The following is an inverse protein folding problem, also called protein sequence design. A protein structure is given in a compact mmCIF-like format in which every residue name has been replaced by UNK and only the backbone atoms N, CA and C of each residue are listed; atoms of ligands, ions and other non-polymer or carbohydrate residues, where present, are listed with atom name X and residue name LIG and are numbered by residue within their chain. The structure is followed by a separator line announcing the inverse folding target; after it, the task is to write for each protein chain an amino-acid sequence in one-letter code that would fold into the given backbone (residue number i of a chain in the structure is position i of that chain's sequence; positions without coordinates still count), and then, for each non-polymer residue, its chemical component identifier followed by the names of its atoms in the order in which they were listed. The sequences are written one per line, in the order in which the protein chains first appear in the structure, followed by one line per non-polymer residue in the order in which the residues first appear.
data_IF_037112976446
#
_entry.id   IF_037112976446
#
_cell.length_a   1.000
_cell.length_b   1.000
_cell.length_c   1.000
_cell.angle_alpha   90.00
_cell.angle_beta   90.00
_cell.angle_gamma   90.00
#
_symmetry.space_group_name_H-M   'P 1'
#
loop_
_entity.id
_entity.type
_entity.pdbx_description
1 polymer ?
#
# COMPACT_ATOMS: atom_id res chain seq x y z
N UNK A 1 14.75 -9.85 -14.88
CA UNK A 1 14.12 -9.31 -13.12
C UNK A 1 13.47 -7.78 -13.66
N UNK A 2 12.53 -7.78 -12.76
CA UNK A 2 11.81 -6.66 -13.05
C UNK A 2 11.58 -5.77 -11.48
N UNK A 3 12.91 -5.65 -10.99
CA UNK A 3 12.76 -5.20 -9.60
C UNK A 3 12.92 -3.31 -9.91
N UNK A 4 12.66 -3.38 -11.19
CA UNK A 4 12.15 -2.08 -11.38
C UNK A 4 11.61 -1.03 -10.76
N UNK A 5 10.61 -1.10 -10.29
CA UNK A 5 9.70 -0.63 -9.35
C UNK A 5 10.13 -0.24 -8.01
N UNK A 6 10.83 -0.92 -7.71
CA UNK A 6 11.44 -1.25 -6.19
C UNK A 6 12.82 -0.09 -6.47
N UNK A 7 13.46 0.17 -7.23
CA UNK A 7 14.57 0.74 -7.39
C UNK A 7 13.87 2.33 -7.71
N UNK A 8 13.09 2.60 -8.89
CA UNK A 8 12.94 3.87 -9.48
C UNK A 8 11.41 4.57 -8.25
N UNK A 9 10.80 3.88 -7.61
CA UNK A 9 10.22 4.86 -6.74
C UNK A 9 10.45 4.29 -5.19
N UNK A 10 11.40 3.57 -4.56
CA UNK A 10 11.44 3.83 -3.54
C UNK A 10 13.08 3.86 -3.33
N UNK A 11 13.60 4.23 -4.54
CA UNK A 11 14.94 4.73 -4.60
C UNK A 11 16.04 3.32 -3.77
N UNK A 12 15.78 2.25 -3.76
CA UNK A 12 15.99 1.20 -3.42
C UNK A 12 17.47 0.78 -4.17
N UNK A 13 18.64 0.45 -3.33
CA UNK A 13 19.80 0.32 -4.56
C UNK A 13 19.65 -1.38 -4.16
N UNK A 14 20.48 -2.13 -4.97
CA UNK A 14 20.51 -3.61 -5.34
C UNK A 14 21.00 -4.45 -4.08
N UNK A 15 21.44 -3.91 -3.09
CA UNK A 15 21.93 -4.27 -1.58
C UNK A 15 20.85 -3.81 -0.73
N UNK A 16 19.83 -3.02 -0.84
CA UNK A 16 18.58 -2.71 -0.58
C UNK A 16 17.85 -3.99 -0.52
N UNK A 17 17.45 -4.11 -1.71
CA UNK A 17 16.99 -5.33 -2.36
C UNK A 17 16.91 -6.85 -1.60
N UNK A 18 18.40 -7.36 -1.91
CA UNK A 18 19.18 -8.19 -1.41
C UNK A 18 18.66 -8.24 0.23
N UNK A 19 19.07 -7.47 0.65
CA UNK A 19 18.75 -7.26 2.21
C UNK A 19 17.38 -7.83 2.68
N UNK A 20 16.63 -6.73 2.00
CA UNK A 20 15.37 -6.84 2.54
C UNK A 20 14.54 -8.20 2.02
N UNK A 21 15.10 -8.72 0.57
CA UNK A 21 15.08 -10.20 0.28
C UNK A 21 15.30 -11.49 1.42
N UNK A 22 15.96 -10.77 1.89
CA UNK A 22 16.91 -12.03 2.79
C UNK A 22 16.79 -12.52 4.11
N UNK A 23 16.04 -10.81 4.78
CA UNK A 23 14.96 -10.25 6.17
C UNK A 23 13.63 -11.17 5.89
N UNK A 24 13.16 -11.33 4.74
CA UNK A 24 12.16 -11.54 4.48
C UNK A 24 12.13 -13.06 4.26
N UNK A 25 12.86 -13.63 4.13
CA UNK A 25 13.13 -15.02 4.07
C UNK A 25 13.60 -15.49 5.65
N UNK A 26 14.25 -14.42 6.37
CA UNK A 26 14.70 -15.03 7.37
C UNK A 26 13.50 -14.92 8.79
N UNK A 27 12.09 -14.59 8.24
CA UNK A 27 11.06 -14.62 8.61
C UNK A 27 11.02 -13.61 9.79
N UNK A 28 11.63 -12.31 9.14
CA UNK A 28 11.54 -11.31 10.54
C UNK A 28 10.60 -10.48 10.70
N UNK A 29 10.23 -10.00 11.60
CA UNK A 29 8.92 -8.84 11.65
C UNK A 29 8.82 -7.64 10.85
N UNK A 30 7.69 -7.12 10.56
CA UNK A 30 7.63 -5.69 9.87
C UNK A 30 8.42 -4.53 10.91
N UNK A 31 8.13 -4.91 11.82
CA UNK A 31 9.09 -3.81 13.10
C UNK A 31 10.02 -4.00 12.94
N UNK A 32 11.06 -5.09 12.64
CA UNK A 32 12.25 -5.54 12.50
C UNK A 32 12.94 -4.81 11.25
N UNK A 33 11.93 -5.25 9.83
CA UNK A 33 11.98 -4.33 8.76
C UNK A 33 12.13 -2.95 8.60
N UNK A 34 11.34 -2.29 9.66
CA UNK A 34 10.85 -1.01 9.65
C UNK A 34 12.15 -0.34 10.23
N UNK A 35 12.94 -1.06 11.46
CA UNK A 35 13.95 -0.39 11.84
C UNK A 35 14.83 -0.35 11.32
N UNK A 36 15.13 -1.77 10.19
CA UNK A 36 16.19 -1.15 9.54
C UNK A 36 16.34 -0.63 8.44
N UNK A 37 15.04 -0.64 7.29
CA UNK A 37 14.88 0.71 6.25
C UNK A 37 14.31 1.69 7.13
N UNK A 38 14.11 2.50 8.43
CA UNK A 38 13.49 3.57 8.76
C UNK A 38 13.48 4.88 7.91
N UNK A 39 14.85 5.10 7.50
CA UNK A 39 14.92 6.66 6.61
C UNK A 39 14.77 6.53 5.21
N UNK A 40 14.83 5.18 5.16
CA UNK A 40 13.81 5.04 3.16
C UNK A 40 12.27 4.67 3.21
N UNK A 41 11.91 4.03 4.30
CA UNK A 41 10.60 3.48 3.37
C UNK A 41 9.96 2.96 5.32
N UNK A 42 8.46 3.25 4.99
CA UNK A 42 7.23 3.49 6.35
C UNK A 42 6.86 1.87 6.10
N UNK A 43 6.68 1.06 6.92
CA UNK A 43 5.75 0.01 7.36
C UNK A 43 4.94 -0.65 5.94
N UNK A 44 4.27 0.24 5.53
CA UNK A 44 3.40 -0.11 4.59
C UNK A 44 4.30 0.00 3.13
N UNK A 45 5.08 0.55 2.79
CA UNK A 45 5.90 0.68 1.37
C UNK A 45 7.34 -0.29 1.55
N UNK A 46 7.52 -0.86 2.89
CA UNK A 46 8.08 -2.09 3.08
C UNK A 46 7.25 -3.21 3.01
N UNK A 47 6.03 -3.13 3.49
CA UNK A 47 4.76 -4.22 3.08
C UNK A 47 4.74 -4.94 1.41
N UNK A 48 4.09 -3.54 0.71
CA UNK A 48 4.17 -3.81 -0.20
C UNK A 48 5.56 -4.59 -1.26
N UNK A 49 6.94 -3.26 -0.59
CA UNK A 49 8.22 -4.20 -1.30
C UNK A 49 8.13 -5.53 -1.10
N UNK A 50 8.22 -5.91 -0.28
CA UNK A 50 8.20 -7.78 0.46
C UNK A 50 7.27 -8.35 -0.43
N UNK A 51 5.84 -8.32 -1.25
CA UNK A 51 4.97 -8.68 -2.03
C UNK A 51 5.58 -8.60 -3.15
N UNK A 52 6.40 -7.31 -3.50
CA UNK A 52 7.07 -7.25 -4.81
C UNK A 52 8.27 -8.65 -5.11
N UNK A 53 9.06 -8.16 -4.40
CA UNK A 53 10.22 -9.22 -4.22
C UNK A 53 9.35 -10.73 -4.16
N UNK A 54 9.16 -10.92 -3.33
CA UNK A 54 8.19 -12.40 -3.52
C UNK A 54 7.55 -12.71 -4.79
N UNK A 55 7.42 -12.14 -5.46
CA UNK A 55 6.89 -12.26 -7.23
C UNK A 55 7.88 -12.44 -7.76
N UNK A 56 8.74 -10.92 -8.00
CA UNK A 56 9.50 -11.08 -8.78
C UNK A 56 10.74 -11.73 -8.62
N UNK A 57 10.92 -11.93 -7.41
CA UNK A 57 12.25 -13.17 -7.15
C UNK A 57 12.44 -14.71 -6.47
N UNK A 58 10.74 -15.03 -6.69
CA UNK A 58 11.07 -16.28 -5.36
C UNK A 58 9.49 -16.97 -6.43
N UNK A 59 8.93 -16.42 -7.46
CA UNK A 59 8.25 -16.77 -7.99
C UNK A 59 7.04 -17.30 -7.66
N UNK A 60 6.20 -16.36 -6.25
CA UNK A 60 5.15 -16.84 -5.44
C UNK A 60 5.36 -15.47 -4.40
N UNK A 61 3.68 -16.30 -4.06
CA UNK A 61 3.25 -15.29 -3.11
C UNK A 61 3.99 -14.81 -1.98
N UNK A 62 3.51 -13.44 -1.21
CA UNK A 62 4.17 -12.98 0.20
C UNK A 62 3.33 -14.33 0.98
N UNK A 63 2.79 -14.51 0.95
CA UNK A 63 1.62 -15.55 2.01
C UNK A 63 2.72 -16.96 1.43
N UNK A 64 3.36 -17.25 0.57
CA UNK A 64 3.56 -18.96 0.63
C UNK A 64 5.27 -18.34 1.04
N UNK A 65 6.21 -17.45 0.71
CA UNK A 65 7.23 -16.77 1.10
C UNK A 65 7.13 -16.80 2.66
N UNK A 66 6.14 -15.55 3.62
CA UNK A 66 6.52 -15.00 4.83
C UNK A 66 4.98 -15.02 5.05
N UNK A 67 3.96 -16.01 5.75
CA UNK A 67 2.67 -15.92 6.39
C UNK A 67 2.48 -15.56 7.34
N UNK A 68 3.69 -14.95 8.08
CA UNK A 68 3.59 -14.30 9.54
C UNK A 68 3.80 -12.80 9.36
N UNK A 69 4.57 -12.19 8.18
CA UNK A 69 4.08 -11.03 7.75
C UNK A 69 2.88 -10.49 7.16
N UNK A 70 2.06 -11.55 6.65
CA UNK A 70 0.86 -11.58 6.30
C UNK A 70 0.24 -10.99 7.74
N UNK A 71 0.04 -12.12 8.90
CA UNK A 71 -0.93 -11.80 9.75
C UNK A 71 -0.77 -10.94 10.65
N UNK A 72 0.67 -10.37 10.91
CA UNK A 72 1.49 -8.75 11.65
C UNK A 72 0.67 -7.52 10.48
N UNK A 73 0.49 -7.93 9.17
CA UNK A 73 -0.05 -6.31 8.47
C UNK A 73 -2.04 -6.93 9.16
N UNK A 74 -2.23 -7.96 9.16
CA UNK A 74 -3.42 -8.22 9.11
C UNK A 74 -4.00 -7.40 11.01
N UNK A 75 -3.06 -7.86 11.18
CA UNK A 75 -3.29 -7.41 13.17
C UNK A 75 -3.36 -5.80 13.03
N UNK A 76 -2.13 -5.20 12.67
CA UNK A 76 -2.01 -3.70 12.52
C UNK A 76 -3.01 -2.99 11.75
N UNK A 77 -3.64 -3.95 10.91
CA UNK A 77 -4.92 -2.98 10.14
C UNK A 77 -6.15 -3.26 10.50
N UNK A 78 -6.33 -4.32 11.62
CA UNK A 78 -7.48 -4.53 12.40
C UNK A 78 -7.53 -3.65 13.29
N UNK A 79 -6.14 -3.10 14.40
CA UNK A 79 -6.63 -2.15 15.11
C UNK A 79 -6.73 -0.69 14.66
N UNK A 80 -6.37 -0.31 13.32
CA UNK A 80 -6.75 0.68 12.77
C UNK A 80 -8.15 1.03 12.32
N UNK A 81 -8.15 -0.17 11.82
CA UNK A 81 -10.15 -0.78 11.35
C UNK A 81 -11.14 -0.63 12.54
N UNK A 82 -10.96 -1.02 13.87
CA UNK A 82 -10.96 -0.50 15.41
C UNK A 82 -11.04 0.75 15.75
N UNK A 83 -9.80 1.07 15.58
CA UNK A 83 -10.13 2.91 15.54
C UNK A 83 -10.52 4.13 14.57
N UNK A 84 -10.79 3.45 13.13
CA UNK A 84 -11.63 4.18 12.79
C UNK A 84 -13.02 3.97 12.82
N UNK A 85 -13.59 2.41 12.78
CA UNK A 85 -14.81 2.50 13.44
C UNK A 85 -15.52 3.41 14.67
N UNK A 86 -15.20 3.66 15.54
CA UNK A 86 -14.38 4.17 16.66
C UNK A 86 -15.17 6.15 16.65
N UNK A 87 -14.00 6.41 14.97
CA UNK A 87 -14.24 7.80 14.69
C UNK A 87 -15.41 7.67 13.57
N UNK A 88 -16.41 6.67 13.31
CA UNK A 88 -16.92 6.74 12.51
C UNK A 88 -18.37 7.11 12.65
N UNK A 89 -18.78 8.64 12.52
CA UNK A 89 -19.82 8.98 12.80
C UNK A 89 -20.35 8.73 11.70
N UNK A 90 -21.19 8.04 10.98
CA UNK A 90 -22.20 7.25 9.61
C UNK A 90 -22.65 8.35 8.77
N UNK A 91 -22.96 9.43 9.37
CA UNK A 91 -23.03 11.08 8.84
C UNK A 91 -22.45 11.90 8.06
N UNK A 92 -20.88 11.56 8.05
CA UNK A 92 -19.73 12.24 7.71
C UNK A 92 -19.22 11.75 6.26
N UNK A 93 -19.70 9.90 6.52
CA UNK A 93 -18.73 9.86 5.54
C UNK A 93 -20.22 9.82 4.55
N UNK A 94 -21.47 9.84 4.92
CA UNK A 94 -22.65 9.91 3.68
C UNK A 94 -22.33 11.34 3.32
N UNK A 95 -21.34 12.17 3.69
CA UNK A 95 -21.90 14.12 3.20
C UNK A 95 -20.48 14.03 2.24
N UNK A 96 -19.74 12.80 2.94
CA UNK A 96 -18.16 12.89 1.68
C UNK A 96 -18.69 12.47 0.82
N UNK A 97 -19.65 11.10 0.40
CA UNK A 97 -20.10 10.24 -0.91
C UNK A 97 -20.88 11.54 -1.69
N UNK A 98 -21.76 12.04 -0.75
CA UNK A 98 -23.14 13.26 -1.88
C UNK A 98 -21.77 14.11 -2.30
N UNK A 99 -21.07 14.81 -1.60
CA UNK A 99 -20.05 16.02 -2.45
C UNK A 99 -19.48 15.57 -3.36
N UNK A 100 -19.05 14.10 -3.29
CA UNK A 100 -18.17 13.89 -4.63
C UNK A 100 -19.25 13.24 -5.84
N UNK A 101 -20.22 13.10 -5.53
CA UNK A 101 -21.09 12.92 -6.63
C UNK A 101 -21.84 14.07 -7.17
N UNK A 102 -21.95 14.96 -6.09
CA UNK A 102 -22.16 16.19 -6.41
C UNK A 102 -21.09 16.81 -7.60
N UNK A 103 -19.57 16.72 -7.38
CA UNK A 103 -18.84 17.09 -8.08
C UNK A 103 -18.80 16.47 -9.40
N UNK A 104 -18.84 15.49 -9.79
CA UNK A 104 -19.11 14.50 -10.78
C UNK A 104 -19.92 14.81 -11.58
N UNK A 105 -20.99 15.19 -11.26
CA UNK A 105 -22.30 16.00 -12.03
C UNK A 105 -22.38 16.95 -12.60
N UNK A 106 -21.52 17.80 -11.51
CA UNK A 106 -20.61 19.08 -12.23
C UNK A 106 -20.11 19.09 -13.37
N UNK A 107 -19.04 18.27 -13.18
CA UNK A 107 -17.93 17.74 -14.09
C UNK A 107 -18.77 17.74 -15.36
N UNK A 108 -19.55 16.33 -15.12
CA UNK A 108 -20.47 15.75 -16.28
C UNK A 108 -21.01 17.26 -17.35
N UNK A 109 -21.81 18.06 -16.72
CA UNK A 109 -22.34 18.72 -17.10
C UNK A 109 -21.63 20.13 -17.67
N UNK A 110 -20.42 20.03 -17.21
CA UNK A 110 -19.23 21.05 -17.69
C UNK A 110 -18.94 20.34 -19.21
N UNK A 111 -18.43 18.91 -19.14
CA UNK A 111 -18.12 18.36 -20.69
C UNK A 111 -19.47 18.33 -21.49
N UNK A 112 -20.54 17.91 -21.35
CA UNK A 112 -21.35 18.16 -22.10
C UNK A 112 -21.94 19.48 -22.70
N UNK A 113 -21.66 20.80 -21.89
CA UNK A 113 -22.33 21.99 -22.50
C UNK A 113 -20.30 22.44 -23.52
N UNK A 114 -19.31 21.94 -22.53
CA UNK A 114 -18.38 22.37 -24.36
C UNK A 114 -18.54 21.25 -25.27
N UNK A 115 -18.70 19.96 -25.27
CA UNK A 115 -18.87 19.49 -26.36
C UNK A 115 -20.40 19.86 -27.14
N UNK A 116 -21.09 20.42 -26.84
CA UNK A 116 -22.53 21.58 -27.80
C UNK A 116 -21.78 22.85 -27.82
N UNK A 117 -20.52 22.86 -28.01
CA UNK A 117 -20.06 24.10 -28.31
C UNK A 117 -19.20 24.30 -29.16
N UNK A 118 -18.50 23.03 -29.51
CA UNK A 118 -17.61 22.60 -30.37
C UNK A 118 -18.27 21.90 -31.56
#
# INVERSE_FOLDING_TARGET
MQIIPLKNKYGLTEDDINNLSALIVDGRSLEELFEHFQDKMNIEQIFIAAGILAREMFDMSLQELSPDLIAERRRLSQDKHDEWESKRNSQQLLGMIRNFLEDLSLLELELQVAAAKS
#
